data_IF_352964253508
#
_entry.id   IF_352964253508
#
_cell.length_a   1.000
_cell.length_b   1.000
_cell.length_c   1.000
_cell.angle_alpha   90.00
_cell.angle_beta   90.00
_cell.angle_gamma   90.00
#
_symmetry.space_group_name_H-M   'P 1'
#
loop_
_entity.id
_entity.type
_entity.pdbx_description
1 polymer ?
#
# COMPACT_ATOMS: atom_id res chain seq x y z
N UNK A 1 -12.10 -10.25 -12.74
CA UNK A 1 -13.01 -9.35 -11.83
C UNK A 1 -14.18 -9.99 -11.32
N UNK A 2 -14.38 -11.24 -11.82
CA UNK A 2 -14.87 -12.50 -11.56
C UNK A 2 -14.80 -13.14 -9.94
N UNK A 3 -13.47 -13.97 -10.14
CA UNK A 3 -12.65 -13.98 -9.31
C UNK A 3 -12.39 -13.21 -7.86
N UNK A 4 -12.12 -12.21 -8.36
CA UNK A 4 -12.04 -11.10 -6.93
C UNK A 4 -13.25 -10.80 -6.05
N UNK A 5 -14.32 -10.85 -6.61
CA UNK A 5 -15.70 -11.14 -5.46
C UNK A 5 -15.64 -12.38 -5.00
N UNK A 6 -14.84 -13.48 -5.42
CA UNK A 6 -15.25 -15.05 -4.10
C UNK A 6 -14.33 -14.32 -3.34
N UNK A 7 -13.42 -13.68 -3.27
CA UNK A 7 -12.52 -14.06 -1.48
C UNK A 7 -12.86 -12.61 -1.14
N UNK A 8 -13.64 -11.66 -1.53
CA UNK A 8 -14.34 -10.38 -0.75
C UNK A 8 -15.75 -11.17 -0.29
N UNK A 9 -16.37 -10.64 0.52
CA UNK A 9 -18.15 -10.85 0.41
C UNK A 9 -18.39 -9.59 0.00
N UNK A 10 -18.04 -8.74 -1.07
CA UNK A 10 -18.58 -7.50 -1.55
C UNK A 10 -20.70 -7.29 -1.39
N UNK A 11 -20.32 -6.57 -0.52
CA UNK A 11 -21.94 -6.37 -0.69
C UNK A 11 -22.39 -5.01 -1.64
N UNK A 12 -23.05 -4.96 -2.86
CA UNK A 12 -22.80 -3.89 -3.97
C UNK A 12 -23.54 -2.86 -3.35
N UNK A 13 -23.37 -1.88 -3.33
CA UNK A 13 -24.09 -0.38 -3.61
C UNK A 13 -23.19 0.68 -4.05
N UNK A 14 -23.32 0.64 -5.32
CA UNK A 14 -21.82 1.38 -6.11
C UNK A 14 -22.79 3.07 -5.80
N UNK A 15 -23.71 3.30 -6.09
CA UNK A 15 -24.46 4.45 -5.74
C UNK A 15 -24.32 5.66 -4.31
N UNK A 16 -23.94 4.77 -3.23
CA UNK A 16 -23.65 5.04 -2.22
C UNK A 16 -22.44 5.90 -2.52
N UNK A 17 -21.35 4.97 -3.13
CA UNK A 17 -20.09 5.65 -2.70
C UNK A 17 -19.84 6.28 -3.36
N UNK A 18 -20.27 6.45 -4.71
CA UNK A 18 -19.95 7.48 -5.42
C UNK A 18 -20.27 8.88 -5.41
N UNK A 19 -21.45 9.02 -4.56
CA UNK A 19 -22.31 10.22 -4.23
C UNK A 19 -21.54 10.67 -2.67
N UNK A 20 -21.67 10.07 -1.99
CA UNK A 20 -20.53 10.28 -0.39
C UNK A 20 -18.88 11.27 -1.30
N UNK A 21 -18.13 10.55 -1.78
CA UNK A 21 -17.06 11.17 -2.05
C UNK A 21 -17.02 12.56 -2.89
N UNK A 22 -18.35 13.06 -3.17
CA UNK A 22 -18.58 14.43 -3.54
C UNK A 22 -18.94 15.44 -2.80
N UNK A 23 -18.19 15.48 -1.99
CA UNK A 23 -18.37 17.52 -1.33
C UNK A 23 -19.23 17.16 -0.07
N UNK A 24 -18.26 16.95 1.51
CA UNK A 24 -19.38 16.74 2.46
C UNK A 24 -18.95 17.73 3.69
N UNK A 25 -18.73 19.04 3.04
CA UNK A 25 -18.87 19.92 3.99
C UNK A 25 -19.72 21.18 3.66
N UNK A 26 -21.19 20.46 4.16
CA UNK A 26 -22.49 21.50 3.96
C UNK A 26 -23.38 20.46 2.76
N UNK A 27 -22.98 19.30 2.25
CA UNK A 27 -24.18 18.50 1.56
C UNK A 27 -24.99 17.79 2.48
N UNK A 28 -26.03 17.83 1.73
CA UNK A 28 -27.45 16.49 2.08
C UNK A 28 -26.49 15.39 2.94
N UNK A 29 -25.70 14.95 2.02
CA UNK A 29 -25.07 13.55 2.24
C UNK A 29 -24.40 13.58 3.52
N UNK A 30 -23.70 14.90 3.63
CA UNK A 30 -22.39 15.42 5.14
C UNK A 30 -23.61 15.11 6.06
N UNK A 31 -25.17 15.26 6.11
CA UNK A 31 -25.82 15.61 7.15
C UNK A 31 -26.38 14.23 7.37
N UNK A 32 -26.79 13.27 6.56
CA UNK A 32 -27.06 11.96 6.45
C UNK A 32 -26.45 10.89 6.75
N UNK A 33 -25.14 11.22 6.94
CA UNK A 33 -23.43 10.67 7.02
C UNK A 33 -23.40 10.75 8.98
N UNK A 34 -24.09 12.13 9.38
CA UNK A 34 -23.83 12.48 10.98
C UNK A 34 -25.01 11.82 11.28
N UNK A 35 -26.19 12.03 10.36
CA UNK A 35 -27.69 11.06 11.24
C UNK A 35 -26.96 9.75 11.57
N UNK A 36 -26.68 8.96 10.24
CA UNK A 36 -26.27 7.52 10.71
C UNK A 36 -24.96 7.04 11.58
N UNK A 37 -24.47 8.31 12.32
CA UNK A 37 -23.42 8.02 13.37
C UNK A 37 -21.85 8.20 13.05
N UNK A 38 -21.79 8.36 11.48
CA UNK A 38 -20.86 7.96 10.65
C UNK A 38 -19.92 9.46 10.76
N UNK A 39 -18.77 9.65 11.13
CA UNK A 39 -18.24 10.59 10.99
C UNK A 39 -17.37 10.84 9.81
N UNK A 40 -17.74 11.85 9.16
CA UNK A 40 -16.78 11.91 7.51
C UNK A 40 -15.36 11.35 7.32
N UNK A 41 -14.40 11.68 8.17
CA UNK A 41 -12.83 11.74 8.13
C UNK A 41 -12.81 9.61 7.87
N UNK A 42 -14.01 9.04 8.59
CA UNK A 42 -13.82 7.86 8.95
C UNK A 42 -15.01 7.26 7.77
N UNK A 43 -15.88 7.85 7.38
CA UNK A 43 -16.86 7.55 6.48
C UNK A 43 -16.14 6.15 5.23
N UNK A 44 -15.32 6.08 4.39
CA UNK A 44 -14.85 5.07 3.88
C UNK A 44 -14.27 4.36 4.40
N UNK A 45 -13.79 3.99 6.00
CA UNK A 45 -13.16 3.23 6.95
C UNK A 45 -14.54 2.13 7.06
N UNK A 46 -15.78 2.88 7.52
CA UNK A 46 -16.83 2.33 7.70
C UNK A 46 -17.40 1.77 6.84
N UNK A 47 -17.42 2.28 5.93
CA UNK A 47 -18.11 1.50 4.27
C UNK A 47 -16.78 0.40 4.06
N UNK A 48 -16.05 0.44 3.81
CA UNK A 48 -15.18 -0.68 3.35
C UNK A 48 -14.92 -1.24 4.13
N UNK A 49 -15.33 -1.49 5.68
CA UNK A 49 -15.37 -2.78 6.67
C UNK A 49 -16.68 -3.09 6.69
N UNK A 50 -17.75 -2.45 5.95
CA UNK A 50 -19.10 -2.80 6.30
C UNK A 50 -19.07 -3.98 4.52
N UNK A 51 -18.74 -3.12 4.07
CA UNK A 51 -18.64 -3.81 2.49
C UNK A 51 -17.24 -5.31 2.29
N UNK A 52 -16.79 -5.17 2.85
CA UNK A 52 -15.59 -5.98 2.89
C UNK A 52 -15.21 -6.89 3.93
N UNK A 53 -16.09 -8.15 4.48
CA UNK A 53 -15.53 -8.88 5.22
C UNK A 53 -13.93 -10.56 4.91
N UNK A 54 -13.02 -10.13 5.21
CA UNK A 54 -12.23 -11.27 4.56
C UNK A 54 -12.98 -12.63 5.23
N UNK A 55 -12.78 -13.51 4.01
CA UNK A 55 -12.97 -15.05 4.23
C UNK A 55 -12.44 -15.88 5.46
N UNK A 56 -12.51 -16.56 6.41
CA UNK A 56 -11.48 -17.32 6.78
C UNK A 56 -10.07 -17.79 6.75
N UNK A 57 -10.02 -17.99 5.34
CA UNK A 57 -8.62 -18.59 4.89
C UNK A 57 -7.63 -17.46 4.42
N UNK A 58 -8.53 -16.27 4.76
CA UNK A 58 -7.50 -14.72 4.59
C UNK A 58 -7.13 -14.20 6.08
N UNK A 59 -7.72 -14.67 6.99
CA UNK A 59 -7.65 -14.30 8.07
C UNK A 59 -6.30 -15.14 8.59
N UNK A 60 -6.58 -17.02 8.56
CA UNK A 60 -5.68 -17.54 8.69
C UNK A 60 -4.08 -17.33 8.15
N UNK A 61 -4.00 -16.61 7.18
CA UNK A 61 -2.99 -16.14 6.39
C UNK A 61 -2.21 -15.30 7.33
N UNK A 62 -2.95 -14.23 8.07
CA UNK A 62 -2.56 -12.87 8.38
C UNK A 62 -1.92 -13.65 9.64
N UNK A 63 -2.62 -14.72 10.59
CA UNK A 63 -2.13 -14.53 12.10
C UNK A 63 -0.75 -14.70 12.53
N UNK A 64 0.25 -15.17 11.77
CA UNK A 64 1.29 -15.58 11.93
C UNK A 64 2.07 -13.83 11.96
N UNK A 65 1.40 -13.06 11.19
CA UNK A 65 2.40 -11.38 11.28
C UNK A 65 1.33 -10.97 12.70
N UNK A 66 0.30 -11.11 12.28
CA UNK A 66 -0.77 -10.16 13.90
C UNK A 66 0.39 -10.45 14.71
N UNK A 67 0.97 -11.46 15.31
CA UNK A 67 1.61 -11.18 16.75
C UNK A 67 2.53 -10.88 16.74
N UNK A 68 3.49 -10.44 15.56
CA UNK A 68 4.01 -9.37 15.92
C UNK A 68 4.22 -8.12 15.53
N UNK A 69 2.78 -7.55 15.00
CA UNK A 69 2.42 -6.31 14.74
C UNK A 69 1.29 -5.58 15.93
N UNK A 70 0.79 -6.73 16.68
CA UNK A 70 0.14 -6.17 17.67
C UNK A 70 0.38 -6.83 18.93
N UNK A 71 0.08 -6.15 20.34
CA UNK A 71 0.04 -5.57 21.36
C UNK A 71 0.22 -4.83 22.64
N UNK A 72 0.05 -5.31 24.18
CA UNK A 72 0.01 -4.05 24.32
C UNK A 72 0.81 -2.98 24.71
N UNK A 73 2.27 -3.39 24.25
CA UNK A 73 3.33 -2.72 24.10
C UNK A 73 3.96 -2.69 22.61
N UNK A 74 2.68 -2.74 21.69
CA UNK A 74 3.66 -2.89 20.18
C UNK A 74 3.03 -1.67 19.85
N UNK A 75 3.45 -0.91 18.86
CA UNK A 75 2.93 -0.29 17.71
C UNK A 75 3.48 -0.35 16.63
N UNK A 76 3.06 -0.57 15.30
CA UNK A 76 3.25 -0.94 14.07
C UNK A 76 3.15 0.47 12.76
N UNK A 77 4.25 0.52 12.28
CA UNK A 77 4.25 1.42 10.64
C UNK A 77 3.99 0.75 9.90
N UNK A 78 3.17 0.77 8.93
CA UNK A 78 3.34 0.26 8.13
C UNK A 78 3.70 0.89 6.63
N UNK A 79 4.71 0.37 6.03
CA UNK A 79 4.85 1.15 5.03
C UNK A 79 4.64 0.40 3.57
N UNK A 80 3.75 1.30 2.67
CA UNK A 80 3.67 0.19 1.49
C UNK A 80 3.97 1.71 0.33
N UNK A 81 5.57 1.55 -0.26
CA UNK A 81 6.05 1.96 -1.34
C UNK A 81 6.21 1.94 -2.89
N UNK A 82 5.95 1.88 -3.77
CA UNK A 82 6.02 1.50 -5.04
C UNK A 82 7.19 2.05 -5.66
N UNK A 83 8.49 1.57 -6.55
CA UNK A 83 9.28 2.00 -6.83
C UNK A 83 9.33 2.60 -8.08
N UNK A 84 8.24 1.76 -8.92
CA UNK A 84 7.77 2.09 -10.28
C UNK A 84 6.76 3.14 -10.43
N UNK A 85 6.22 3.65 -9.60
CA UNK A 85 5.11 4.37 -10.21
C UNK A 85 3.87 3.85 -9.91
N UNK A 86 2.81 3.64 -11.29
CA UNK A 86 1.66 3.30 -11.25
C UNK A 86 1.54 1.53 -11.52
N UNK A 87 3.00 0.67 -12.09
CA UNK A 87 3.30 -0.58 -12.15
C UNK A 87 4.75 -0.72 -12.04
N UNK A 88 4.85 -2.11 -11.62
CA UNK A 88 6.12 -2.65 -11.92
C UNK A 88 6.45 -2.59 -13.18
N UNK A 89 7.41 -2.09 -13.70
CA UNK A 89 7.77 -2.14 -15.26
C UNK A 89 7.86 -3.58 -15.29
N UNK A 90 7.59 -3.78 -16.90
CA UNK A 90 7.78 -5.05 -17.78
C UNK A 90 9.22 -5.62 -17.27
N UNK A 91 8.39 -7.10 -17.30
CA UNK A 91 9.90 -8.11 -17.05
C UNK A 91 11.04 -7.72 -17.79
N UNK A 92 10.70 -7.56 -19.11
CA UNK A 92 11.87 -7.09 -19.96
C UNK A 92 12.94 -5.71 -20.19
N UNK A 93 12.05 -5.38 -19.01
CA UNK A 93 12.36 -3.41 -19.13
C UNK A 93 13.78 -3.16 -18.15
N UNK A 94 15.12 -3.41 -18.59
CA UNK A 94 16.44 -2.93 -17.84
C UNK A 94 15.72 -1.88 -17.32
N UNK A 95 15.82 -2.06 -16.30
CA UNK A 95 16.16 -0.52 -15.41
C UNK A 95 17.18 0.43 -15.60
N UNK A 96 17.67 1.54 -15.60
CA UNK A 96 19.21 2.23 -15.85
C UNK A 96 19.58 1.93 -14.67
N UNK A 97 21.15 2.24 -14.31
CA UNK A 97 21.55 2.43 -12.64
C UNK A 97 20.89 3.67 -12.62
N UNK A 98 21.48 4.89 -12.95
CA UNK A 98 20.41 6.04 -13.06
C UNK A 98 19.38 6.35 -12.02
N UNK A 99 18.37 5.08 -12.82
CA UNK A 99 16.94 5.16 -12.44
C UNK A 99 16.83 4.37 -10.70
N UNK A 100 17.56 3.16 -10.84
CA UNK A 100 18.14 2.77 -9.43
C UNK A 100 18.21 3.51 -8.50
N UNK A 101 19.10 3.98 -8.79
CA UNK A 101 19.76 5.23 -7.76
C UNK A 101 18.89 6.48 -7.43
N UNK A 102 18.50 6.93 -8.80
CA UNK A 102 17.06 7.72 -8.18
C UNK A 102 15.78 7.68 -7.65
N UNK A 103 15.29 6.63 -7.54
CA UNK A 103 14.32 5.18 -7.30
C UNK A 103 15.17 5.31 -5.20
N UNK A 104 16.39 4.89 -5.38
CA UNK A 104 16.54 4.87 -3.99
C UNK A 104 16.99 6.16 -3.40
N UNK A 105 17.20 7.07 -3.61
CA UNK A 105 17.07 8.22 -3.32
C UNK A 105 15.67 9.28 -2.69
N UNK A 106 14.96 9.09 -4.22
CA UNK A 106 13.68 10.08 -4.14
C UNK A 106 12.68 9.02 -3.26
N UNK A 107 12.49 7.42 -2.80
CA UNK A 107 11.66 7.00 -2.55
C UNK A 107 12.06 5.84 -1.30
N UNK A 108 13.25 4.99 -1.69
CA UNK A 108 13.94 4.02 -0.70
C UNK A 108 14.32 4.94 0.70
N UNK A 109 15.21 5.69 0.58
CA UNK A 109 15.73 6.15 2.00
C UNK A 109 14.92 7.25 2.52
N UNK A 110 13.96 7.76 1.80
CA UNK A 110 13.20 8.80 2.58
C UNK A 110 11.81 7.76 3.05
N UNK A 111 11.95 6.93 2.88
CA UNK A 111 10.48 5.77 3.67
C UNK A 111 11.44 5.56 4.53
N UNK A 112 12.23 4.76 4.73
CA UNK A 112 12.98 4.27 6.15
C UNK A 112 13.60 5.41 6.54
N UNK A 113 13.63 6.79 6.38
CA UNK A 113 14.09 8.15 6.96
C UNK A 113 12.70 8.45 8.10
N UNK A 114 11.71 8.56 7.00
CA UNK A 114 9.94 8.80 7.82
C UNK A 114 9.98 7.79 8.67
N UNK A 115 9.84 6.64 9.06
CA UNK A 115 9.90 5.50 9.80
C UNK A 115 10.36 5.45 11.15
N UNK A 116 11.85 6.08 10.73
CA UNK A 116 12.76 6.85 11.88
C UNK A 116 12.15 7.46 12.74
N UNK A 117 12.09 8.67 11.84
CA UNK A 117 11.19 10.03 12.61
C UNK A 117 9.76 9.63 12.90
N UNK A 118 9.42 8.84 12.76
CA UNK A 118 7.97 8.18 13.47
C UNK A 118 8.11 7.89 14.79
N UNK A 119 9.29 6.63 14.43
CA UNK A 119 10.04 6.21 16.00
C UNK A 119 10.30 7.07 16.81
N UNK A 120 10.88 8.26 16.32
CA UNK A 120 11.27 8.74 17.76
C UNK A 120 10.39 9.99 17.79
N UNK A 121 9.57 10.67 16.91
CA UNK A 121 8.87 11.85 17.29
C UNK A 121 7.67 11.01 18.36
N UNK A 122 7.24 10.27 17.57
CA UNK A 122 5.67 9.79 18.11
C UNK A 122 5.03 8.58 19.21
N UNK A 123 6.41 7.73 19.40
CA UNK A 123 6.73 6.72 20.13
C UNK A 123 7.29 6.61 21.47
N UNK A 124 6.88 7.00 22.51
CA UNK A 124 7.39 6.45 23.62
C UNK A 124 8.51 5.25 23.41
N UNK A 125 9.83 5.11 24.34
CA UNK A 125 10.77 4.10 24.00
C UNK A 125 10.30 3.17 24.51
N UNK A 126 8.93 2.96 25.49
CA UNK A 126 8.80 1.99 26.76
C UNK A 126 7.50 1.12 25.32
N UNK A 127 7.66 1.49 24.78
CA UNK A 127 6.87 0.57 23.24
C UNK A 127 7.54 0.07 22.00
N UNK A 128 7.34 -1.18 21.93
CA UNK A 128 8.49 -2.02 20.79
C UNK A 128 7.73 -1.23 19.86
N UNK A 129 8.63 -0.84 18.86
CA UNK A 129 8.19 -0.30 17.33
C UNK A 129 8.55 -1.16 16.30
N UNK A 130 7.46 -1.94 15.37
CA UNK A 130 7.36 -2.61 14.17
C UNK A 130 7.38 -2.51 13.15
N UNK A 131 7.91 -2.59 11.95
CA UNK A 131 7.70 -1.98 10.86
C UNK A 131 7.59 -3.32 9.50
N UNK A 132 6.09 -2.98 9.21
CA UNK A 132 5.86 -3.75 8.41
C UNK A 132 5.97 -3.41 7.12
N UNK A 133 6.88 -3.68 6.30
CA UNK A 133 7.34 -3.31 4.77
C UNK A 133 6.37 -4.18 3.26
N UNK A 134 5.44 -3.68 2.80
CA UNK A 134 4.71 -4.22 1.74
C UNK A 134 5.14 -2.74 0.38
N UNK A 135 6.32 -3.74 -0.38
CA UNK A 135 6.81 -3.15 -1.32
C UNK A 135 7.35 -3.79 -2.68
N UNK A 136 7.08 -3.64 -3.88
CA UNK A 136 7.78 -4.27 -5.10
C UNK A 136 9.16 -3.39 -5.28
N UNK A 137 9.77 -3.17 -4.32
CA UNK A 137 11.25 -2.75 -4.26
C UNK A 137 11.95 -4.08 -3.10
N UNK A 138 12.46 -4.54 -4.29
CA UNK A 138 13.19 -5.99 -2.93
C UNK A 138 14.46 -4.68 -2.53
N UNK A 139 14.73 -3.48 -2.58
CA UNK A 139 15.93 -2.92 -2.58
C UNK A 139 15.66 -2.18 -0.73
N UNK A 140 13.88 -2.03 -0.84
CA UNK A 140 13.67 -0.89 0.13
C UNK A 140 13.22 -2.38 1.22
N UNK A 141 13.18 -3.82 1.03
CA UNK A 141 13.02 -4.77 2.13
C UNK A 141 14.60 -4.97 2.56
N UNK A 142 15.25 -5.00 1.65
CA UNK A 142 16.58 -5.26 2.33
C UNK A 142 17.36 -3.92 2.97
N UNK A 143 17.20 -3.36 2.75
CA UNK A 143 17.45 -1.77 3.38
C UNK A 143 16.76 -1.33 4.56
N UNK A 144 16.14 -1.66 4.90
CA UNK A 144 14.97 -2.09 6.25
C UNK A 144 15.26 -3.23 7.15
N UNK A 145 15.25 -3.82 6.61
CA UNK A 145 16.44 -5.48 7.15
C UNK A 145 18.06 -5.09 7.86
N UNK A 146 18.10 -3.99 6.97
CA UNK A 146 19.98 -3.11 7.57
C UNK A 146 19.90 -2.90 8.74
N UNK A 147 18.24 -1.75 8.84
CA UNK A 147 18.68 -0.91 9.90
C UNK A 147 18.12 -1.97 11.44
N UNK A 148 17.70 -3.12 11.58
CA UNK A 148 17.04 -3.48 12.24
C UNK A 148 15.71 -4.75 12.11
N UNK A 149 16.92 -6.16 11.83
CA UNK A 149 15.86 -7.34 11.40
C UNK A 149 15.32 -7.90 12.42
N UNK A 150 14.83 -7.40 13.37
CA UNK A 150 14.10 -7.98 14.57
C UNK A 150 12.95 -7.25 14.66
N UNK A 151 13.35 -6.24 14.25
CA UNK A 151 11.62 -4.82 14.20
C UNK A 151 11.31 -5.12 12.86
N UNK A 152 11.86 -5.41 11.87
CA UNK A 152 11.09 -5.14 10.83
C UNK A 152 10.06 -6.71 10.14
N UNK A 153 9.16 -6.57 9.83
CA UNK A 153 8.13 -7.24 9.05
C UNK A 153 8.04 -7.21 7.54
N UNK A 154 8.37 -8.23 6.79
CA UNK A 154 8.63 -8.59 5.45
C UNK A 154 7.55 -9.91 5.28
N UNK A 155 6.65 -9.49 4.42
CA UNK A 155 5.65 -10.48 3.94
C UNK A 155 6.21 -11.63 2.60
N UNK A 156 5.99 -12.53 2.67
CA UNK A 156 7.27 -13.21 1.39
C UNK A 156 6.19 -13.43 0.09
N UNK A 157 5.56 -12.54 0.53
CA UNK A 157 4.40 -13.03 -1.03
C UNK A 157 5.06 -12.34 -2.33
N UNK A 158 4.41 -12.88 -3.26
CA UNK A 158 5.41 -12.24 -4.80
C UNK A 158 4.34 -11.24 -5.26
N UNK A 159 4.83 -10.18 -5.63
CA UNK A 159 4.29 -8.95 -5.86
C UNK A 159 3.55 -9.55 -7.39
N UNK A 160 2.25 -8.91 -7.73
CA UNK A 160 1.63 -9.84 -8.35
C UNK A 160 1.61 -8.57 -9.87
N UNK A 161 2.56 -9.57 -10.55
CA UNK A 161 2.67 -8.97 -12.13
C UNK A 161 1.63 -9.20 -12.74
N UNK A 162 0.96 -8.65 -13.90
CA UNK A 162 0.27 -8.98 -14.83
C UNK A 162 0.75 -9.64 -15.77
N UNK A 163 0.74 -10.90 -16.38
CA UNK A 163 0.76 -11.97 -17.24
C UNK A 163 1.23 -11.40 -18.74
N UNK A 164 0.09 -10.06 -18.81
CA UNK A 164 -0.02 -9.46 -20.21
C UNK A 164 1.66 -9.04 -20.31
N UNK A 165 2.29 -8.50 -19.46
CA UNK A 165 3.60 -7.74 -19.69
C UNK A 165 4.66 -9.20 -19.83
N UNK A 166 4.40 -10.06 -19.98
CA UNK A 166 5.30 -11.62 -20.25
C UNK A 166 5.30 -12.08 -21.58
N UNK A 167 4.77 -11.51 -22.45
CA UNK A 167 4.70 -12.07 -23.86
C UNK A 167 5.81 -11.60 -24.45
N UNK A 168 7.06 -11.99 -24.40
CA UNK A 168 8.81 -11.57 -25.24
C UNK A 168 8.69 -13.09 -25.97
N UNK A 169 7.87 -12.47 -27.24
CA UNK A 169 8.16 -12.92 -28.20
C UNK A 169 8.95 -12.31 -29.06
N UNK A 170 10.18 -11.71 -28.32
CA UNK A 170 10.97 -11.34 -29.33
C UNK A 170 12.72 -12.18 -29.06
N UNK A 171 13.23 -13.31 -29.96
CA UNK A 171 14.58 -13.30 -29.95
C UNK A 171 15.32 -12.40 -30.13
N UNK A 172 16.21 -12.14 -29.29
CA UNK A 172 17.70 -10.82 -29.17
C UNK A 172 18.11 -10.84 -30.36
N UNK A 173 18.13 -9.40 -30.91
CA UNK A 173 19.19 -9.41 -31.80
C UNK A 173 20.68 -9.83 -31.30
N UNK A 174 21.27 -10.55 -32.68
CA UNK A 174 22.72 -11.04 -32.56
C UNK A 174 24.09 -9.57 -32.28
N UNK A 175 24.63 -8.86 -31.51
CA UNK A 175 25.76 -8.30 -31.23
C UNK A 175 25.43 -7.14 -30.28
N UNK A 176 24.96 -7.59 -28.80
CA UNK A 176 25.17 -6.54 -27.93
C UNK A 176 26.10 -7.30 -27.02
N UNK A 177 26.98 -6.60 -26.52
CA UNK A 177 28.13 -7.04 -25.10
C UNK A 177 27.54 -7.01 -24.14
N UNK A 178 27.76 -7.97 -22.96
CA UNK A 178 27.52 -8.09 -21.73
C UNK A 178 26.88 -6.68 -20.69
N UNK A 179 25.68 -6.69 -21.28
CA UNK A 179 25.04 -5.76 -19.89
C UNK A 179 25.12 -6.47 -18.54
N UNK A 180 24.94 -5.68 -17.46
CA UNK A 180 24.86 -5.72 -16.29
C UNK A 180 23.66 -6.72 -16.34
N UNK A 181 23.14 -8.15 -16.05
CA UNK A 181 22.00 -8.71 -16.23
C UNK A 181 20.96 -7.75 -15.31
N UNK A 182 20.23 -7.89 -15.74
CA UNK A 182 18.96 -7.93 -14.87
C UNK A 182 18.32 -8.92 -14.24
N UNK A 183 18.36 -8.91 -13.13
CA UNK A 183 17.99 -9.66 -12.11
C UNK A 183 16.19 -9.85 -12.37
N UNK A 184 15.94 -11.14 -13.28
CA UNK A 184 14.88 -11.38 -13.33
C UNK A 184 13.73 -11.87 -12.07
N UNK A 185 12.70 -10.41 -11.52
CA UNK A 185 11.80 -10.80 -10.63
C UNK A 185 11.47 -12.12 -11.38
N UNK A 186 10.98 -13.17 -10.47
CA UNK A 186 11.00 -14.58 -10.60
C UNK A 186 9.43 -14.08 -11.16
N UNK A 187 9.19 -15.03 -12.24
CA UNK A 187 7.44 -14.60 -12.69
C UNK A 187 6.63 -15.21 -11.27
N UNK A 188 5.02 -14.79 -10.96
CA UNK A 188 4.73 -15.13 -9.61
C UNK A 188 4.38 -16.78 -10.40
N UNK A 189 5.00 -17.77 -9.67
CA UNK A 189 4.65 -19.23 -10.16
C UNK A 189 3.02 -19.25 -9.77
N UNK A 190 2.18 -18.70 -8.83
CA UNK A 190 1.23 -18.36 -7.69
C UNK A 190 0.14 -18.50 -9.28
N UNK A 191 -1.04 -19.23 -9.50
CA UNK A 191 -2.35 -19.47 -9.61
C UNK A 191 -2.92 -17.66 -9.66
N UNK A 192 -3.43 -16.74 -10.39
CA UNK A 192 -3.52 -15.37 -10.07
C UNK A 192 -4.86 -15.60 -9.20
N UNK A 193 -5.45 -16.31 -8.50
CA UNK A 193 -6.48 -15.90 -7.37
C UNK A 193 -5.95 -16.28 -6.32
N UNK A 194 -4.30 -17.01 -6.22
CA UNK A 194 -3.25 -17.29 -4.87
C UNK A 194 -3.12 -15.64 -4.95
N UNK A 195 -2.70 -15.15 -6.04
CA UNK A 195 -1.90 -13.91 -6.33
C UNK A 195 -2.76 -12.74 -5.90
N UNK A 196 -3.90 -12.94 -5.72
CA UNK A 196 -5.21 -11.79 -5.29
C UNK A 196 -5.36 -12.37 -3.80
N UNK A 197 -5.42 -13.51 -3.15
CA UNK A 197 -5.54 -14.01 -2.25
C UNK A 197 -4.30 -13.04 -0.97
N UNK A 198 -3.58 -13.19 -1.51
CA UNK A 198 -1.66 -12.44 -1.01
C UNK A 198 -2.33 -11.46 -1.05
N UNK A 199 -2.57 -10.35 -2.02
CA UNK A 199 -2.27 -9.46 -1.93
C UNK A 199 -3.67 -8.51 -1.24
N UNK A 200 -4.61 -9.54 -0.83
CA UNK A 200 -6.27 -8.88 0.21
C UNK A 200 -5.21 -8.98 1.45
N UNK A 201 -4.27 -10.09 1.29
CA UNK A 201 -3.64 -10.60 3.06
C UNK A 201 -2.79 -9.61 3.43
N UNK A 202 -2.10 -8.69 2.67
CA UNK A 202 -1.14 -7.36 2.74
C UNK A 202 -1.65 -6.03 3.18
N UNK A 203 -2.68 -6.04 2.16
CA UNK A 203 -3.81 -5.17 2.17
C UNK A 203 -4.44 -4.94 3.72
N UNK A 204 -4.73 -6.16 4.37
CA UNK A 204 -5.60 -6.42 5.33
C UNK A 204 -4.41 -6.16 7.02
N UNK A 205 -3.10 -7.07 6.13
CA UNK A 205 -2.13 -6.53 7.25
C UNK A 205 -1.39 -5.01 7.40
N UNK A 206 -1.37 -4.28 6.24
CA UNK A 206 -1.36 -2.96 6.30
C UNK A 206 -2.50 -1.75 6.80
N UNK A 207 -3.62 -2.03 6.48
CA UNK A 207 -4.41 -2.16 7.18
C UNK A 207 -4.80 -2.25 9.01
N UNK A 208 -4.20 -3.16 9.46
CA UNK A 208 -3.67 -3.41 10.68
C UNK A 208 -2.86 -2.14 11.67
N UNK A 209 -2.27 -1.49 11.04
CA UNK A 209 -0.61 -0.80 11.64
C UNK A 209 -1.56 0.44 12.36
N UNK A 210 -0.52 1.28 13.22
CA UNK A 210 -0.98 2.51 13.77
C UNK A 210 -0.84 3.40 13.00
N UNK A 211 0.46 3.74 11.96
CA UNK A 211 0.56 4.63 10.99
C UNK A 211 1.32 4.01 10.22
N UNK A 212 0.96 5.19 9.10
CA UNK A 212 1.32 4.29 7.57
C UNK A 212 2.11 5.88 6.39
N UNK A 213 3.29 4.85 6.32
CA UNK A 213 4.25 5.33 4.74
C UNK A 213 3.80 5.01 3.61
N UNK A 214 2.96 5.92 2.89
CA UNK A 214 2.16 5.14 1.64
C UNK A 214 2.64 6.08 0.94
N UNK A 215 3.06 5.55 -0.84
CA UNK A 215 3.40 6.26 -1.86
C UNK A 215 1.64 6.77 -2.29
N UNK A 216 2.06 7.13 -3.36
CA UNK A 216 0.58 7.63 -4.43
C UNK A 216 -0.44 6.47 -4.67
N UNK A 217 0.00 5.40 -3.96
CA UNK A 217 -0.86 4.27 -4.76
C UNK A 217 -2.36 4.18 -3.98
N UNK A 218 -3.23 3.75 -4.69
CA UNK A 218 -4.47 3.30 -4.18
C UNK A 218 -4.60 2.44 -3.30
N UNK A 219 -3.51 1.17 -3.26
CA UNK A 219 -3.40 -0.19 -2.15
C UNK A 219 -3.00 0.57 -0.55
N UNK A 220 -2.21 1.14 -0.90
CA UNK A 220 -1.59 1.68 0.43
C UNK A 220 -2.82 2.94 1.02
N UNK A 221 -3.12 4.01 0.61
CA UNK A 221 -4.06 4.87 0.83
C UNK A 221 -5.30 4.42 1.30
N UNK A 222 -6.31 3.03 0.39
CA UNK A 222 -7.16 2.25 0.83
C UNK A 222 -7.44 1.23 2.33
N UNK A 223 -6.09 0.75 2.88
CA UNK A 223 -5.42 0.41 3.87
C UNK A 223 -5.49 1.32 4.98
N UNK A 224 -4.80 2.13 4.67
CA UNK A 224 -4.82 3.49 5.40
C UNK A 224 -6.22 3.98 6.26
N UNK A 225 -7.25 3.91 4.98
CA UNK A 225 -8.62 4.84 5.24
C UNK A 225 -9.08 3.47 5.87
N UNK A 226 -9.19 2.11 5.94
CA UNK A 226 -9.39 1.14 6.56
C UNK A 226 -8.82 0.99 7.68
N UNK A 227 -7.72 1.00 8.16
CA UNK A 227 -7.52 1.30 9.69
C UNK A 227 -8.58 2.18 10.26
N UNK A 228 -8.97 2.84 10.06
CA UNK A 228 -9.62 4.40 10.66
C UNK A 228 -8.54 5.27 11.18
N UNK A 229 -7.73 5.36 10.68
CA UNK A 229 -6.48 5.78 11.43
C UNK A 229 -6.25 7.41 10.85
N UNK A 230 -7.01 8.42 10.17
CA UNK A 230 -6.73 9.42 9.27
C UNK A 230 -5.42 10.11 9.51
N UNK A 231 -5.10 9.87 10.83
CA UNK A 231 -3.87 11.08 11.01
C UNK A 231 -2.53 10.69 11.37
N UNK A 232 -2.82 9.53 10.70
CA UNK A 232 -1.36 8.23 11.22
C UNK A 232 -0.59 8.20 9.39
N UNK A 233 -0.98 9.21 8.39
CA UNK A 233 -0.97 9.09 7.07
C UNK A 233 0.37 9.94 6.11
N UNK A 234 1.65 9.45 6.04
CA UNK A 234 2.86 10.50 5.98
C UNK A 234 3.19 9.58 4.63
N UNK A 235 3.79 10.36 3.24
CA UNK A 235 4.55 10.15 2.41
C UNK A 235 6.03 9.95 2.56
N UNK A 236 6.79 8.71 1.58
CA UNK A 236 8.24 9.38 1.95
C UNK A 236 8.97 10.33 1.86
N UNK A 237 8.59 11.54 1.01
CA UNK A 237 8.71 12.77 1.23
C UNK A 237 8.53 14.18 1.91
N UNK A 238 7.65 13.27 2.36
CA UNK A 238 6.69 14.82 3.75
C UNK A 238 6.39 14.04 4.95
N UNK A 239 7.82 13.81 6.06
CA UNK A 239 7.67 13.40 7.42
C UNK A 239 7.08 13.88 8.03
N UNK A 240 6.68 15.16 7.73
CA UNK A 240 6.44 15.90 8.47
C UNK A 240 4.64 15.73 8.72
N UNK A 241 4.33 15.65 9.74
CA UNK A 241 3.23 15.60 10.10
C UNK A 241 2.08 16.51 9.19
N UNK A 242 1.55 15.61 8.05
CA UNK A 242 0.47 16.58 7.03
C UNK A 242 -1.21 16.99 7.63
N UNK A 243 -1.46 18.16 8.06
CA UNK A 243 -2.65 17.77 8.63
C UNK A 243 -3.62 17.30 8.23
N UNK A 244 -4.27 16.35 8.14
CA UNK A 244 -5.35 15.66 7.69
C UNK A 244 -5.79 15.87 6.32
N UNK A 245 -5.49 14.90 5.97
CA UNK A 245 -5.66 15.22 4.20
C UNK A 245 -7.50 15.58 4.23
N UNK A 246 -7.70 16.71 3.93
CA UNK A 246 -9.12 17.38 3.44
C UNK A 246 -9.30 16.21 2.71
N UNK A 247 -10.13 16.02 2.57
CA UNK A 247 -11.10 15.07 1.40
C UNK A 247 -11.33 16.46 0.15
N UNK A 248 -9.96 16.76 -0.79
CA UNK A 248 -10.42 18.37 -1.24
C UNK A 248 -10.32 17.36 -2.82
N UNK A 249 -11.83 17.31 -3.26
CA UNK A 249 -12.01 17.05 -4.36
C UNK A 249 -10.81 15.86 -5.32
N UNK A 250 -11.70 14.36 -5.16
CA UNK A 250 -11.13 13.95 -6.39
C UNK A 250 -11.71 14.15 -8.27
N UNK A 251 -10.78 14.63 -8.11
CA UNK A 251 -10.49 14.85 -9.98
C UNK A 251 -11.39 16.35 -10.22
N UNK A 252 -10.91 17.84 -9.75
CA UNK A 252 -10.94 18.59 -11.09
C UNK A 252 -10.18 18.37 -11.97
N UNK A 253 -10.18 17.87 -13.23
CA UNK A 253 -10.32 18.13 -14.57
C UNK A 253 -9.23 19.28 -14.88
N UNK A 254 -7.57 18.93 -15.48
CA UNK A 254 -7.77 19.64 -16.60
C UNK A 254 -8.13 21.02 -17.41
N UNK A 255 -8.07 22.28 -17.07
CA UNK A 255 -8.25 23.09 -17.64
C UNK A 255 -7.36 23.08 -18.58
N UNK A 256 -7.36 22.70 -19.84
CA UNK A 256 -6.76 23.00 -20.89
C UNK A 256 -7.26 24.27 -21.74
N UNK A 257 -5.88 25.53 -21.47
CA UNK A 257 -5.53 26.36 -21.96
C UNK A 257 -5.59 26.21 -23.60
N UNK A 258 -6.30 27.27 -24.17
CA UNK A 258 -6.41 27.56 -25.30
C UNK A 258 -5.37 28.94 -24.78
#
# INVERSE_FOLDING_TARGET
>A
MVEAARNLRVVWNRELLVHMLKGSNGSVWGQRLRDMGVRIPYAFGCFVRYLLRPKPEIWHRMQPFEKHLRGDRVVSIGMHVRQFGRGAPPANTTVSADDLEKGMNDVVWPAIECARNLENWWYPPTLSVKWLVISDSLQLKQEATKVNDSKVVITEFTPWVPNSLLSTDQSPPPHQSPRPLPLPLPPSSHPPAQTFQETVTEWLLLSSCNSFIVSSSAFGRTAAMYSMHPMSIYTPQSCEPQTPVRVSSFGEGSKRQF
#
